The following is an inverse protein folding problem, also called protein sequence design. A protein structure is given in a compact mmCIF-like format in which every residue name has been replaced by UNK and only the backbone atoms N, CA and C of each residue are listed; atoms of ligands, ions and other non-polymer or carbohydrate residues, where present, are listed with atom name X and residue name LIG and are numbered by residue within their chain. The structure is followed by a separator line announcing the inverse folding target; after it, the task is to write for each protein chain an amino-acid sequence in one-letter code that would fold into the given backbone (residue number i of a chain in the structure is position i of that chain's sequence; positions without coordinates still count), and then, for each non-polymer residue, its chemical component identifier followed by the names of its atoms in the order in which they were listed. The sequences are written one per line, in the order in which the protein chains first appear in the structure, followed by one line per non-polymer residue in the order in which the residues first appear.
data_IF_492048497402
#
_entry.id   IF_492048497402
#
_cell.length_a   1.000
_cell.length_b   1.000
_cell.length_c   1.000
_cell.angle_alpha   90.00
_cell.angle_beta   90.00
_cell.angle_gamma   90.00
#
_symmetry.space_group_name_H-M   'P 1'
#
loop_
_entity.id
_entity.type
_entity.pdbx_description
1 polymer ?
#
# COMPACT_ATOMS: atom_id res chain seq x y z
N UNK A 1 69.24 -24.93 -113.98
CA UNK A 1 68.31 -26.03 -114.24
C UNK A 1 68.05 -26.29 -113.09
N UNK A 2 66.84 -26.08 -112.75
CA UNK A 2 65.24 -26.80 -112.82
C UNK A 2 64.68 -25.68 -112.41
N UNK A 3 63.76 -25.88 -113.38
CA UNK A 3 61.86 -25.26 -113.23
C UNK A 3 61.35 -25.85 -112.37
N UNK A 4 60.87 -24.75 -110.90
CA UNK A 4 59.98 -25.19 -110.64
C UNK A 4 58.43 -24.39 -110.55
N UNK A 5 56.98 -24.97 -111.44
CA UNK A 5 56.23 -24.27 -111.83
C UNK A 5 55.38 -24.16 -110.29
N UNK A 6 54.92 -22.95 -110.11
CA UNK A 6 53.82 -22.56 -108.92
C UNK A 6 52.65 -22.41 -109.92
N UNK A 7 51.83 -23.12 -109.65
CA UNK A 7 50.31 -22.35 -109.77
C UNK A 7 49.93 -22.03 -108.82
N UNK A 8 49.49 -20.79 -109.30
CA UNK A 8 48.13 -20.15 -108.25
C UNK A 8 46.97 -20.60 -108.10
N UNK A 9 46.88 -20.63 -106.30
CA UNK A 9 45.00 -20.44 -105.63
C UNK A 9 45.37 -18.48 -105.30
N UNK A 10 44.66 -17.92 -106.01
CA UNK A 10 44.21 -16.68 -104.60
C UNK A 10 42.97 -17.45 -103.74
N UNK A 11 43.59 -16.73 -102.42
CA UNK A 11 42.60 -17.07 -101.30
C UNK A 11 41.35 -15.84 -101.48
N UNK A 12 40.47 -15.44 -101.15
CA UNK A 12 39.64 -14.75 -100.70
C UNK A 12 40.16 -13.53 -100.08
N UNK A 13 40.08 -12.45 -100.38
CA UNK A 13 40.02 -11.31 -99.83
C UNK A 13 39.24 -11.44 -98.23
N UNK A 14 38.93 -11.47 -97.11
CA UNK A 14 38.02 -11.26 -96.24
C UNK A 14 37.96 -9.85 -96.01
N UNK A 15 37.11 -9.05 -96.15
CA UNK A 15 37.09 -7.75 -95.16
C UNK A 15 36.27 -8.05 -94.46
N UNK A 16 37.09 -7.97 -93.29
CA UNK A 16 36.30 -8.05 -92.23
C UNK A 16 35.24 -6.75 -91.52
N UNK A 17 34.40 -6.89 -91.19
CA UNK A 17 33.61 -5.38 -90.94
C UNK A 17 34.03 -5.19 -89.75
N UNK A 18 34.12 -3.54 -89.09
CA UNK A 18 34.36 -3.37 -87.57
C UNK A 18 32.99 -3.82 -86.92
N UNK A 19 33.30 -4.75 -85.51
CA UNK A 19 32.52 -4.77 -84.62
C UNK A 19 31.63 -3.47 -83.75
N UNK A 20 30.81 -3.42 -83.91
CA UNK A 20 30.37 -2.74 -83.09
C UNK A 20 30.27 -2.87 -80.94
N UNK A 21 30.89 -2.11 -80.50
CA UNK A 21 30.97 -2.05 -78.74
C UNK A 21 29.50 -2.36 -78.43
N UNK A 22 28.63 -2.69 -78.25
CA UNK A 22 27.65 -1.99 -77.37
C UNK A 22 27.63 -1.17 -76.10
N UNK A 23 27.31 -0.39 -75.52
CA UNK A 23 27.22 0.85 -74.64
C UNK A 23 27.04 -0.01 -73.38
N UNK A 24 27.86 -0.01 -72.39
CA UNK A 24 27.83 -0.50 -70.92
C UNK A 24 26.73 0.57 -70.52
N UNK A 25 25.93 -0.85 -70.06
CA UNK A 25 24.49 -0.64 -68.75
C UNK A 25 25.41 0.39 -67.45
N UNK A 26 24.46 1.49 -67.54
CA UNK A 26 24.96 2.28 -66.35
C UNK A 26 24.47 1.07 -64.81
N UNK A 27 25.11 1.33 -64.09
CA UNK A 27 24.81 0.13 -63.16
C UNK A 27 23.68 1.14 -61.89
N UNK A 28 22.77 0.50 -62.24
CA UNK A 28 21.66 0.88 -61.23
C UNK A 28 21.88 0.61 -59.36
N UNK A 29 22.05 1.84 -58.32
CA UNK A 29 22.17 1.94 -57.39
C UNK A 29 20.88 1.35 -56.58
N UNK A 30 21.51 0.12 -55.57
CA UNK A 30 20.30 -0.58 -54.81
C UNK A 30 19.34 0.78 -54.16
N UNK A 31 18.13 0.39 -54.13
CA UNK A 31 17.27 0.80 -53.14
C UNK A 31 17.23 0.38 -51.95
N UNK A 32 17.86 1.08 -50.67
CA UNK A 32 17.28 1.05 -49.58
C UNK A 32 16.34 1.02 -48.98
N UNK A 33 15.81 -0.41 -48.32
CA UNK A 33 14.17 -0.36 -47.68
C UNK A 33 14.63 -0.09 -46.07
N UNK A 34 14.50 0.51 -45.09
CA UNK A 34 14.15 1.19 -44.41
C UNK A 34 13.06 0.15 -43.52
N UNK A 35 12.87 -0.29 -42.75
CA UNK A 35 12.37 -1.13 -41.89
C UNK A 35 12.25 -0.10 -40.86
N UNK A 36 10.95 -0.05 -40.68
CA UNK A 36 10.98 1.09 -38.92
C UNK A 36 10.77 0.30 -38.14
N UNK A 37 12.22 0.63 -37.42
CA UNK A 37 12.13 -0.30 -35.98
C UNK A 37 11.40 0.34 -34.81
N UNK A 38 10.09 0.06 -34.71
CA UNK A 38 9.72 0.71 -33.37
C UNK A 38 10.09 0.68 -32.30
N UNK A 39 10.77 2.46 -31.57
CA UNK A 39 11.37 1.89 -30.64
C UNK A 39 10.09 1.80 -29.63
N UNK A 40 10.51 1.05 -28.18
CA UNK A 40 9.42 0.80 -27.35
C UNK A 40 9.27 2.07 -26.62
N UNK A 41 8.17 2.92 -26.61
CA UNK A 41 7.42 3.37 -25.77
C UNK A 41 7.39 3.73 -24.24
N UNK A 42 8.47 4.31 -23.68
CA UNK A 42 8.10 4.40 -22.12
C UNK A 42 7.34 4.54 -21.53
N UNK A 43 6.01 3.76 -20.81
CA UNK A 43 5.40 4.44 -20.30
C UNK A 43 5.38 5.21 -19.08
N UNK A 44 5.73 6.07 -18.92
CA UNK A 44 5.47 6.68 -17.70
C UNK A 44 5.02 6.13 -16.56
N UNK A 45 4.80 4.93 -15.48
CA UNK A 45 4.06 4.45 -14.80
C UNK A 45 4.14 5.33 -13.62
N UNK A 46 2.76 6.28 -12.85
CA UNK A 46 2.65 7.21 -12.05
C UNK A 46 3.21 6.58 -10.99
N UNK A 47 3.97 6.43 -9.92
CA UNK A 47 4.08 6.48 -8.54
C UNK A 47 2.91 6.70 -7.83
N UNK A 48 2.19 6.17 -7.49
CA UNK A 48 0.61 7.08 -6.34
C UNK A 48 1.55 7.55 -5.12
N UNK A 49 0.79 9.28 -5.00
CA UNK A 49 1.85 9.36 -3.79
C UNK A 49 0.87 9.08 -2.28
N UNK A 50 1.87 8.50 -1.40
CA UNK A 50 0.82 7.93 -0.42
C UNK A 50 0.20 9.51 0.36
N UNK A 51 -0.56 9.05 0.85
CA UNK A 51 -1.98 9.38 1.87
C UNK A 51 -1.59 9.18 3.30
N UNK A 52 -2.34 9.66 4.38
CA UNK A 52 -1.76 10.15 5.53
C UNK A 52 -3.20 8.96 6.11
N UNK A 53 -3.12 8.28 7.31
CA UNK A 53 -4.23 8.34 8.37
C UNK A 53 -4.09 9.01 9.56
N UNK A 54 -4.85 9.60 10.53
CA UNK A 54 -4.50 10.82 11.39
C UNK A 54 -6.07 10.43 11.77
N UNK A 55 -5.89 11.02 13.56
CA UNK A 55 -7.05 11.27 14.46
C UNK A 55 -6.81 11.98 15.80
N UNK A 56 -7.68 11.24 16.32
CA UNK A 56 -7.75 11.38 17.55
C UNK A 56 -8.19 10.52 18.42
N UNK A 57 -8.08 10.00 19.58
CA UNK A 57 -8.79 8.79 20.02
C UNK A 57 -8.86 9.24 21.68
N UNK A 58 -10.14 8.76 22.24
CA UNK A 58 -10.11 9.28 23.83
C UNK A 58 -10.47 8.07 24.16
N UNK A 59 -10.55 7.70 26.00
CA UNK A 59 -10.93 6.74 26.95
C UNK A 59 -12.23 7.60 27.10
N UNK A 60 -13.36 6.70 27.43
CA UNK A 60 -14.16 7.84 28.43
C UNK A 60 -13.59 7.81 30.15
N UNK A 61 -13.45 9.37 30.12
CA UNK A 61 -13.77 9.58 31.58
C UNK A 61 -12.40 9.61 31.98
N UNK A 62 -11.04 9.65 30.92
CA UNK A 62 -9.55 9.49 31.20
C UNK A 62 -9.13 10.63 30.70
N UNK A 63 -7.93 11.45 31.45
CA UNK A 63 -7.19 12.64 31.28
C UNK A 63 -6.02 12.24 30.07
N UNK A 64 -5.40 10.82 30.45
CA UNK A 64 -3.91 10.82 29.81
C UNK A 64 -4.56 9.54 28.59
N UNK A 65 -4.37 9.69 27.37
CA UNK A 65 -4.90 8.76 26.03
C UNK A 65 -4.06 7.68 25.82
N UNK A 66 -2.48 7.94 26.46
CA UNK A 66 -1.51 6.75 26.14
C UNK A 66 -2.09 5.07 26.71
N UNK A 67 -1.64 4.13 26.18
CA UNK A 67 -1.70 2.47 26.61
C UNK A 67 -2.82 2.16 25.11
N UNK A 68 -3.63 3.40 24.99
CA UNK A 68 -4.39 2.64 23.83
C UNK A 68 -3.67 2.51 22.64
N UNK A 69 -3.83 1.05 22.23
CA UNK A 69 -3.59 0.66 20.70
C UNK A 69 -3.78 1.23 19.52
N UNK A 70 -3.28 1.02 18.78
CA UNK A 70 -3.64 1.39 17.17
C UNK A 70 -3.19 0.27 15.94
N UNK A 71 -4.14 -0.46 15.87
CA UNK A 71 -3.71 -1.36 14.48
C UNK A 71 -4.57 -1.23 13.32
N UNK A 72 -3.56 -0.79 12.26
CA UNK A 72 -4.35 -0.66 10.66
C UNK A 72 -4.42 -1.82 9.89
N UNK A 73 -5.50 -2.20 9.57
CA UNK A 73 -5.71 -3.53 8.57
C UNK A 73 -6.06 -3.19 7.15
N UNK A 74 -5.26 -3.65 6.45
CA UNK A 74 -6.12 -3.63 4.77
C UNK A 74 -6.15 -5.18 4.34
N UNK A 75 -7.77 -5.56 3.65
CA UNK A 75 -8.28 -6.67 3.34
C UNK A 75 -7.96 -7.62 4.31
N UNK A 76 -8.02 -7.48 5.51
CA UNK A 76 -8.33 -7.78 7.14
C UNK A 76 -6.72 -8.54 7.63
N UNK A 77 -5.70 -8.18 6.97
CA UNK A 77 -4.39 -8.50 7.12
C UNK A 77 -3.80 -7.23 7.93
N UNK A 78 -2.92 -7.30 9.19
CA UNK A 78 -2.07 -6.00 9.73
C UNK A 78 -1.12 -5.39 8.44
N UNK A 79 -1.40 -4.45 8.08
CA UNK A 79 -0.54 -3.35 7.40
C UNK A 79 0.46 -2.42 8.05
N UNK A 80 -0.27 -2.08 9.17
CA UNK A 80 0.65 -1.37 10.42
C UNK A 80 0.17 -0.91 11.88
N UNK A 81 0.75 -0.66 12.39
CA UNK A 81 0.38 0.01 13.95
C UNK A 81 0.72 1.36 14.00
N UNK A 82 -0.07 2.05 14.81
CA UNK A 82 0.20 3.13 15.37
C UNK A 82 -0.02 3.38 16.85
N UNK A 83 1.05 5.16 17.02
CA UNK A 83 1.37 5.29 18.22
C UNK A 83 0.63 6.30 18.50
N UNK A 84 -0.32 6.71 20.12
CA UNK A 84 -0.97 7.47 20.78
C UNK A 84 -0.45 8.46 21.16
N UNK A 85 -0.53 9.60 21.00
CA UNK A 85 0.57 10.66 22.13
C UNK A 85 -0.70 10.65 23.25
N UNK A 86 0.24 11.67 24.12
CA UNK A 86 -1.15 11.42 25.67
C UNK A 86 -2.35 12.63 25.40
N UNK A 87 -2.37 13.40 24.71
CA UNK A 87 -3.24 14.30 24.01
C UNK A 87 -4.48 13.40 22.74
N UNK A 88 -4.29 12.42 22.87
CA UNK A 88 -4.93 10.93 22.07
C UNK A 88 -4.82 11.55 20.88
N UNK A 89 -3.52 12.20 20.08
CA UNK A 89 -3.24 12.30 18.12
C UNK A 89 -2.89 11.37 18.50
N UNK A 90 -2.64 10.77 16.88
CA UNK A 90 -2.63 9.44 16.18
C UNK A 90 -1.76 9.94 14.31
N UNK A 91 -0.98 9.45 14.32
CA UNK A 91 -0.89 9.85 12.54
C UNK A 91 0.39 8.61 12.23
N UNK A 92 -0.53 8.01 10.92
CA UNK A 92 0.11 6.81 10.06
C UNK A 92 0.71 7.42 8.91
N UNK A 93 1.66 7.62 8.46
CA UNK A 93 2.22 8.49 7.15
C UNK A 93 2.72 7.11 6.17
N UNK A 94 2.68 7.76 4.87
CA UNK A 94 3.18 7.12 3.75
C UNK A 94 2.10 5.82 3.50
N UNK A 95 0.93 5.99 3.70
CA UNK A 95 0.38 4.90 3.70
C UNK A 95 -0.77 4.84 1.79
N UNK A 96 -0.55 3.67 1.29
CA UNK A 96 -1.28 3.97 0.06
C UNK A 96 -2.40 4.21 -0.14
N UNK A 97 -2.94 4.64 -1.32
CA UNK A 97 -4.48 4.86 -1.32
C UNK A 97 -4.83 3.11 -1.47
N UNK A 98 -6.35 3.20 -0.94
CA UNK A 98 -6.91 2.23 -0.14
C UNK A 98 -7.89 2.46 0.56
N UNK A 99 -8.38 1.25 1.25
CA UNK A 99 -9.50 0.98 2.16
C UNK A 99 -9.20 0.02 3.24
N UNK A 100 -9.01 1.11 4.74
CA UNK A 100 -8.51 0.03 5.50
C UNK A 100 -9.42 0.03 6.62
N UNK A 101 -9.37 -0.56 8.03
CA UNK A 101 -9.74 -0.22 8.96
C UNK A 101 -8.87 -0.38 9.87
N UNK A 102 -9.00 0.74 10.84
CA UNK A 102 -8.27 0.89 11.82
C UNK A 102 -9.01 0.42 13.38
N UNK A 103 -8.25 -0.50 14.02
CA UNK A 103 -8.40 -0.74 15.50
C UNK A 103 -8.02 -0.20 16.19
N UNK A 104 -9.14 -0.01 17.28
CA UNK A 104 -8.77 0.43 18.43
C UNK A 104 -8.76 -0.07 19.74
N UNK A 105 -8.00 -0.37 20.66
CA UNK A 105 -8.01 -1.16 22.11
C UNK A 105 -7.12 -0.75 22.97
N UNK A 106 -7.98 -1.15 24.13
CA UNK A 106 -6.93 -0.70 25.53
C UNK A 106 -7.63 -1.92 26.89
N UNK A 107 -6.60 -2.40 27.74
CA UNK A 107 -7.22 -2.91 29.30
C UNK A 107 -8.22 -2.37 29.44
N UNK A 108 -9.21 -2.72 29.46
CA UNK A 108 -10.22 -2.53 30.41
C UNK A 108 -11.60 -1.57 29.43
N UNK A 109 -11.60 -1.68 28.51
CA UNK A 109 -12.47 -1.08 27.17
C UNK A 109 -12.48 -1.76 25.88
N UNK A 110 -14.06 -1.52 25.72
CA UNK A 110 -14.39 -2.35 24.96
C UNK A 110 -13.82 -1.99 23.55
N UNK A 111 -13.44 -2.94 22.45
CA UNK A 111 -12.65 -2.45 21.18
C UNK A 111 -13.27 -1.96 20.38
N UNK A 112 -12.36 -1.03 19.32
CA UNK A 112 -13.74 -0.53 18.60
C UNK A 112 -12.97 -0.92 16.94
N UNK A 113 -13.74 -0.68 15.93
CA UNK A 113 -12.86 -0.18 14.58
C UNK A 113 -13.72 0.98 13.85
N UNK A 114 -12.88 1.75 12.91
CA UNK A 114 -13.29 2.84 11.95
C UNK A 114 -12.82 2.26 10.61
N UNK A 115 -13.41 2.15 9.75
CA UNK A 115 -13.44 2.12 8.07
C UNK A 115 -13.08 3.10 7.23
N UNK A 116 -11.72 3.35 7.14
CA UNK A 116 -11.24 4.51 6.16
C UNK A 116 -10.61 4.40 5.46
N UNK A 117 -11.35 5.07 4.24
CA UNK A 117 -10.44 5.29 2.71
C UNK A 117 -9.82 6.47 2.78
N UNK A 118 -8.18 5.95 2.19
CA UNK A 118 -7.16 7.03 1.60
C UNK A 118 -7.30 6.97 0.31
N UNK A 119 -6.71 8.60 -0.09
CA UNK A 119 -6.89 8.87 -1.29
C UNK A 119 -5.48 9.05 -1.77
N UNK A 120 -5.34 9.11 -2.91
CA UNK A 120 -3.53 9.36 -2.83
C UNK A 120 -3.26 10.76 -2.55
N UNK A 121 -1.91 11.09 -1.88
CA UNK A 121 -1.99 12.58 -1.49
C UNK A 121 -2.65 12.93 -0.54
N UNK A 122 -3.89 12.85 -0.17
CA UNK A 122 -4.82 13.08 0.62
C UNK A 122 -4.19 12.68 2.32
N UNK A 123 -4.91 13.26 3.50
CA UNK A 123 -5.47 12.70 4.51
C UNK A 123 -6.32 12.10 4.95
N UNK A 124 -6.79 10.84 5.62
CA UNK A 124 -8.33 10.63 6.28
C UNK A 124 -7.97 10.58 7.75
N UNK A 125 -9.00 11.06 8.58
CA UNK A 125 -9.47 11.43 10.03
C UNK A 125 -10.40 10.43 10.39
N UNK A 126 -9.98 10.07 11.27
CA UNK A 126 -10.60 9.13 12.27
C UNK A 126 -10.48 9.85 13.99
N UNK A 127 -12.15 9.80 14.21
CA UNK A 127 -12.50 10.42 15.55
C UNK A 127 -12.92 9.35 16.70
N UNK A 128 -12.65 8.84 17.27
CA UNK A 128 -13.18 7.17 18.26
C UNK A 128 -13.21 7.92 20.05
N UNK A 129 -13.98 7.71 20.55
CA UNK A 129 -14.35 7.21 21.87
C UNK A 129 -14.49 5.75 22.56
N UNK A 130 -13.10 5.07 23.25
CA UNK A 130 -13.21 3.98 23.74
C UNK A 130 -14.28 3.86 24.73
N UNK A 131 -14.59 3.53 24.96
CA UNK A 131 -15.99 3.28 26.22
C UNK A 131 -15.27 2.25 27.25
N UNK A 132 -15.12 2.41 28.49
CA UNK A 132 -15.10 1.52 29.72
C UNK A 132 -16.26 0.57 30.24
N UNK A 133 -15.31 -0.94 30.23
CA UNK A 133 -15.76 -1.73 31.03
C UNK A 133 -15.84 -3.16 30.65
N UNK A 134 -15.35 -2.90 29.43
CA UNK A 134 -14.93 -4.57 29.04
C UNK A 134 -13.66 -5.11 29.73
N UNK A 135 -13.61 -5.04 30.89
CA UNK A 135 -12.50 -6.08 32.10
C UNK A 135 -11.85 -7.16 31.41
N UNK A 136 -12.23 -8.44 31.39
CA UNK A 136 -12.20 -9.82 30.88
C UNK A 136 -11.97 -9.62 29.88
N UNK A 137 -11.88 -8.68 28.46
CA UNK A 137 -11.49 -8.54 27.19
C UNK A 137 -12.55 -9.17 26.32
N UNK A 138 -13.59 -10.04 26.96
CA UNK A 138 -14.34 -10.95 25.90
C UNK A 138 -15.55 -10.16 24.75
N UNK A 139 -15.42 -8.86 24.36
CA UNK A 139 -15.84 -7.98 24.00
C UNK A 139 -17.78 -7.67 24.17
N UNK A 140 -18.13 -8.05 25.16
CA UNK A 140 -19.48 -7.27 25.70
C UNK A 140 -18.82 -6.71 27.33
N UNK A 141 -19.68 -5.90 27.93
CA UNK A 141 -19.95 -4.80 29.21
C UNK A 141 -20.62 -5.77 29.68
N UNK A 142 -20.62 -6.44 30.66
CA UNK A 142 -22.01 -7.46 31.91
C UNK A 142 -21.49 -7.54 33.19
N UNK A 143 -21.94 -8.40 33.42
CA UNK A 143 -22.42 -8.69 35.09
C UNK A 143 -20.69 -9.36 35.58
N UNK A 144 -19.99 -9.93 34.43
CA UNK A 144 -18.73 -10.68 35.07
C UNK A 144 -17.97 -9.29 34.78
N UNK A 145 -17.86 -8.53 34.23
CA UNK A 145 -17.00 -7.26 34.60
C UNK A 145 -17.34 -6.07 35.72
N UNK A 146 -18.63 -6.03 36.33
CA UNK A 146 -18.99 -5.71 36.91
C UNK A 146 -18.14 -6.93 38.45
N UNK A 147 -18.50 -7.94 38.31
CA UNK A 147 -18.01 -8.58 39.24
C UNK A 147 -16.10 -8.33 39.68
N UNK A 148 -15.48 -7.62 38.36
CA UNK A 148 -13.97 -7.75 38.76
C UNK A 148 -14.23 -6.49 39.39
N UNK A 149 -14.68 -5.15 39.70
CA UNK A 149 -14.43 -4.06 40.11
C UNK A 149 -14.86 -4.44 41.61
N UNK A 150 -15.97 -5.35 41.69
CA UNK A 150 -16.08 -5.23 43.05
C UNK A 150 -15.40 -6.66 43.64
N UNK A 151 -14.74 -7.28 42.99
CA UNK A 151 -13.69 -7.92 43.83
C UNK A 151 -12.31 -7.54 44.24
N UNK A 152 -12.11 -6.09 43.25
CA UNK A 152 -10.92 -5.54 44.06
C UNK A 152 -11.14 -4.29 44.55
N UNK A 153 -12.66 -3.90 44.94
CA UNK A 153 -13.21 -2.68 45.63
C UNK A 153 -12.16 -2.34 46.49
N UNK A 154 -11.76 -0.68 46.81
CA UNK A 154 -11.64 -0.09 48.00
C UNK A 154 -9.95 -0.27 48.00
N UNK A 155 -9.43 -0.76 46.62
CA UNK A 155 -8.16 -1.85 46.55
C UNK A 155 -7.60 -0.51 45.76
N UNK A 156 -6.09 -0.13 45.99
CA UNK A 156 -5.49 0.97 45.08
C UNK A 156 -4.77 -0.13 43.91
N UNK A 157 -4.22 1.14 43.08
CA UNK A 157 -3.83 0.18 41.76
C UNK A 157 -2.60 0.99 41.53
N UNK A 158 -1.49 0.59 42.06
CA UNK A 158 -1.08 -1.03 42.16
C UNK A 158 -1.14 -0.99 43.83
N UNK A 159 -1.64 -2.46 43.94
CA UNK A 159 -1.46 -3.61 43.37
C UNK A 159 -2.30 -4.43 42.57
N UNK A 160 -3.44 -3.81 42.39
CA UNK A 160 -4.38 -3.93 41.77
C UNK A 160 -4.59 -3.95 40.34
N UNK A 161 -5.23 -4.74 39.97
CA UNK A 161 -4.91 -4.69 38.26
C UNK A 161 -5.55 -3.49 37.52
N UNK A 162 -4.73 -2.34 36.82
CA UNK A 162 -5.18 -1.52 36.41
C UNK A 162 -6.29 -1.38 35.62
N UNK A 163 -6.45 -2.44 35.02
CA UNK A 163 -7.89 -2.48 34.21
C UNK A 163 -9.07 -2.55 34.35
N UNK A 164 -9.25 -2.62 35.74
CA UNK A 164 -10.43 -2.25 36.86
C UNK A 164 -10.63 -1.05 37.75
N UNK A 165 -9.07 -0.24 37.18
CA UNK A 165 -8.81 1.21 37.61
C UNK A 165 -9.77 2.07 36.04
N UNK A 166 -10.85 2.35 35.56
CA UNK A 166 -11.18 2.40 34.85
C UNK A 166 -11.19 3.97 34.75
N UNK A 167 -10.91 4.89 35.45
CA UNK A 167 -11.43 6.03 35.57
C UNK A 167 -9.76 6.64 35.68
N UNK A 168 -8.69 6.12 36.36
CA UNK A 168 -7.43 6.30 36.40
C UNK A 168 -6.75 7.00 37.16
N UNK A 169 -7.73 7.11 38.61
CA UNK A 169 -7.67 7.57 39.60
C UNK A 169 -7.08 7.36 40.26
N UNK A 170 -6.42 5.61 40.32
CA UNK A 170 -5.24 5.06 41.21
C UNK A 170 -5.87 4.50 42.77
N UNK A 171 -7.48 4.05 42.55
CA UNK A 171 -8.43 3.43 43.37
C UNK A 171 -9.75 2.98 43.06
N UNK A 172 -9.55 1.70 43.02
CA UNK A 172 -10.57 0.49 42.39
C UNK A 172 -11.92 0.70 43.41
N UNK A 173 -13.02 1.50 42.77
CA UNK A 173 -14.04 2.09 44.03
C UNK A 173 -15.04 2.26 42.95
N UNK A 174 -16.54 2.86 43.40
CA UNK A 174 -17.81 2.97 42.83
C UNK A 174 -17.69 4.22 41.67
N UNK A 175 -17.10 4.50 41.30
CA UNK A 175 -16.78 4.73 40.07
C UNK A 175 -16.20 4.86 39.02
N UNK A 176 -15.71 3.49 39.11
CA UNK A 176 -15.83 2.47 38.12
C UNK A 176 -16.54 1.45 37.87
N UNK A 177 -17.13 1.19 38.96
CA UNK A 177 -18.20 0.49 38.80
C UNK A 177 -19.44 1.13 38.03
N UNK A 178 -19.50 2.16 38.16
CA UNK A 178 -20.38 3.34 37.44
C UNK A 178 -19.91 3.48 36.20
N UNK A 179 -18.68 3.45 35.69
CA UNK A 179 -18.43 3.10 34.53
C UNK A 179 -18.93 1.94 33.32
N UNK A 180 -18.98 0.71 34.46
CA UNK A 180 -19.40 -0.15 33.76
C UNK A 180 -20.97 -0.16 33.69
N UNK A 181 -21.42 0.13 34.62
CA UNK A 181 -23.04 0.17 34.92
C UNK A 181 -23.36 1.06 33.45
N UNK A 182 -22.82 2.27 33.27
CA UNK A 182 -23.11 3.48 32.30
C UNK A 182 -23.04 2.52 30.78
N UNK A 183 -22.30 1.51 30.68
CA UNK A 183 -21.85 1.00 29.11
C UNK A 183 -22.86 -0.44 28.82
N UNK A 184 -23.04 -1.07 30.44
CA UNK A 184 -23.58 -2.54 30.51
C UNK A 184 -24.87 -2.74 28.95
N UNK A 185 -24.23 -3.87 28.87
CA UNK A 185 -25.00 -4.60 27.60
C UNK A 185 -24.45 -4.18 26.39
N UNK A 186 -23.16 -3.59 25.69
CA UNK A 186 -22.85 -2.99 24.99
C UNK A 186 -21.58 -3.98 24.58
N UNK A 187 -21.38 -4.39 22.88
CA UNK A 187 -20.61 -5.43 22.79
C UNK A 187 -19.73 -4.79 21.31
N UNK A 188 -18.64 -5.23 21.04
CA UNK A 188 -17.43 -5.30 20.12
C UNK A 188 -18.40 -5.54 18.96
N UNK A 189 -18.52 -4.42 17.87
CA UNK A 189 -19.02 -4.78 16.31
C UNK A 189 -18.71 -5.45 15.26
#
# INVERSE_FOLDING_TARGET
VVNGSFDGVQEPVVTEEPSSIPPSATPELPTATFTPTFTPTFVPSLTPMPGIISGVVQYEKHIDQTGITVKVLSGGAPFADGTINADGSFQLNNVPAGSYVVQFSAPGYLSTTAAVDVQAGQGATVQVTLIAGDIDGNGAIDLADATFIGANYDIQSPPAPEQADLNGDGTINLLDLVLVGKNFGKTSG
#
